data_IF_901435728959
#
_entry.id   IF_901435728959
#
_cell.length_a   1.000
_cell.length_b   1.000
_cell.length_c   1.000
_cell.angle_alpha   90.00
_cell.angle_beta   90.00
_cell.angle_gamma   90.00
#
_symmetry.space_group_name_H-M   'P 1'
#
loop_
_entity.id
_entity.type
_entity.pdbx_description
1 polymer ?
#
# COMPACT_ATOMS: atom_id res chain seq x y z
N UNK A 1 41.76 44.77 2.33
CA UNK A 1 40.94 45.81 2.91
C UNK A 1 39.80 44.77 3.62
N UNK A 2 39.06 44.00 3.33
CA UNK A 2 38.42 42.62 3.73
C UNK A 2 38.97 42.17 4.89
N UNK A 3 40.43 41.90 5.13
CA UNK A 3 41.32 41.22 5.72
C UNK A 3 40.77 42.18 7.09
N UNK A 4 40.45 43.71 7.28
CA UNK A 4 40.92 43.98 8.58
C UNK A 4 39.24 44.63 8.94
N UNK A 5 38.30 44.61 7.79
CA UNK A 5 37.04 44.33 8.75
C UNK A 5 36.41 43.17 9.42
N UNK A 6 37.27 42.28 8.81
CA UNK A 6 36.60 41.27 9.29
C UNK A 6 37.47 40.80 10.95
N UNK A 7 38.38 41.37 11.04
CA UNK A 7 38.78 41.49 11.97
C UNK A 7 38.54 42.71 13.33
N UNK A 8 37.13 43.43 13.08
CA UNK A 8 36.71 43.84 13.75
C UNK A 8 35.25 43.11 14.50
N UNK A 9 34.66 43.49 16.08
CA UNK A 9 33.72 42.97 16.63
C UNK A 9 32.36 43.36 15.42
N UNK A 10 32.31 43.77 15.13
CA UNK A 10 31.12 43.87 14.24
C UNK A 10 31.58 42.89 12.49
N UNK A 11 32.50 42.57 12.24
CA UNK A 11 32.48 41.66 11.11
C UNK A 11 32.27 40.55 11.81
N UNK A 12 32.85 40.38 13.22
CA UNK A 12 32.55 39.22 13.65
C UNK A 12 31.10 38.44 13.63
N UNK A 13 30.63 39.49 14.30
CA UNK A 13 28.98 39.87 14.23
C UNK A 13 27.85 39.31 13.16
N UNK A 14 28.68 39.48 12.38
CA UNK A 14 28.13 39.58 10.77
C UNK A 14 28.22 38.38 9.98
N UNK A 15 29.59 37.43 10.53
CA UNK A 15 29.71 36.30 10.26
C UNK A 15 29.27 35.18 11.04
N UNK A 16 28.90 35.85 12.44
CA UNK A 16 28.01 34.92 13.28
C UNK A 16 26.20 34.67 13.05
N UNK A 17 25.77 36.33 12.34
CA UNK A 17 24.82 36.56 12.01
C UNK A 17 24.19 35.14 10.93
N UNK A 18 25.12 35.19 9.91
CA UNK A 18 25.20 34.53 8.85
C UNK A 18 25.33 32.95 9.16
N UNK A 19 26.03 32.65 9.56
CA UNK A 19 26.12 31.38 10.34
C UNK A 19 25.10 30.68 10.59
N UNK A 20 24.48 31.50 11.89
CA UNK A 20 23.24 31.15 12.61
C UNK A 20 22.12 31.52 11.10
N UNK A 21 21.80 32.02 9.83
CA UNK A 21 20.76 32.20 8.81
C UNK A 21 21.17 31.14 8.33
N UNK A 22 22.31 30.58 8.31
CA UNK A 22 22.57 29.41 7.39
C UNK A 22 22.27 27.97 8.23
N UNK A 23 22.58 27.56 9.18
CA UNK A 23 22.16 26.85 10.18
C UNK A 23 19.89 27.52 10.47
N UNK A 24 19.67 27.72 10.29
CA UNK A 24 17.82 27.72 10.69
C UNK A 24 17.66 27.63 8.98
N UNK A 25 18.04 28.02 8.54
CA UNK A 25 17.31 27.40 6.99
C UNK A 25 17.81 25.82 6.85
N UNK A 26 18.67 25.66 6.98
CA UNK A 26 18.68 23.94 6.77
C UNK A 26 17.98 23.26 7.78
N UNK A 27 17.81 23.65 9.00
CA UNK A 27 16.53 22.62 10.26
C UNK A 27 15.68 23.55 9.54
N UNK A 28 15.01 24.62 9.34
CA UNK A 28 13.89 24.39 8.43
C UNK A 28 13.66 23.96 7.26
N UNK A 29 14.51 23.62 6.12
CA UNK A 29 14.68 22.56 5.47
C UNK A 29 14.24 21.09 5.47
N UNK A 30 15.27 20.87 6.79
CA UNK A 30 15.03 19.64 6.75
C UNK A 30 13.38 19.08 7.71
N UNK A 31 13.24 19.99 8.46
CA UNK A 31 12.04 20.23 9.05
C UNK A 31 10.97 20.17 7.76
N UNK A 32 10.36 20.81 7.36
CA UNK A 32 9.70 20.65 5.96
C UNK A 32 9.80 19.28 5.00
N UNK A 33 11.15 19.20 4.77
CA UNK A 33 11.34 17.63 3.88
C UNK A 33 10.75 16.29 4.95
N UNK A 34 11.11 16.49 6.13
CA UNK A 34 10.57 15.22 7.40
C UNK A 34 9.31 15.45 7.16
N UNK A 35 8.71 16.18 7.21
CA UNK A 35 6.86 16.54 8.15
C UNK A 35 6.38 16.57 6.40
N UNK A 36 6.85 16.73 5.39
CA UNK A 36 6.17 16.47 3.65
C UNK A 36 6.07 14.33 3.69
N UNK A 37 7.35 13.99 3.95
CA UNK A 37 7.63 12.90 3.65
C UNK A 37 6.58 11.90 5.04
N UNK A 38 6.71 12.67 5.52
CA UNK A 38 5.67 11.74 7.26
C UNK A 38 4.53 11.60 6.58
N UNK A 39 4.14 12.38 6.35
CA UNK A 39 2.75 12.88 5.44
C UNK A 39 2.47 12.16 4.58
N UNK A 40 3.14 11.82 3.76
CA UNK A 40 3.14 10.53 2.23
C UNK A 40 3.13 9.28 2.77
N UNK A 41 4.15 9.44 3.92
CA UNK A 41 4.39 7.95 4.38
C UNK A 41 2.96 7.26 5.31
N UNK A 42 2.26 8.14 6.09
CA UNK A 42 1.08 8.37 6.71
C UNK A 42 -0.33 7.61 5.62
N UNK A 43 -0.17 8.74 4.85
CA UNK A 43 -1.41 8.68 3.79
C UNK A 43 -1.28 7.15 2.92
N UNK A 44 0.18 6.70 2.41
CA UNK A 44 0.40 5.53 1.87
C UNK A 44 -0.37 4.30 2.67
N UNK A 45 -0.04 4.59 4.17
CA UNK A 45 -0.72 3.33 4.91
C UNK A 45 -1.71 3.56 5.25
N UNK A 46 -2.58 4.31 5.10
CA UNK A 46 -4.11 4.55 5.33
C UNK A 46 -4.79 3.84 4.29
N UNK A 47 -4.11 4.08 2.67
CA UNK A 47 -4.73 3.22 1.80
C UNK A 47 -4.44 1.73 1.31
N UNK A 48 -2.97 1.70 1.42
CA UNK A 48 -2.97 0.27 2.01
C UNK A 48 -3.72 -0.43 2.94
N UNK A 49 -4.25 0.19 4.35
CA UNK A 49 -4.88 -0.60 4.89
C UNK A 49 -6.57 -0.76 4.77
N UNK A 50 -6.95 0.51 3.80
CA UNK A 50 -8.19 0.54 3.25
C UNK A 50 -8.30 -0.66 1.79
N UNK A 51 -7.09 -1.00 1.08
CA UNK A 51 -7.23 -1.80 -0.05
C UNK A 51 -6.49 -3.06 0.49
N UNK A 52 -6.16 -3.37 1.77
CA UNK A 52 -6.07 -4.55 2.48
C UNK A 52 -7.44 -5.01 3.11
N UNK A 53 -8.29 -4.37 3.91
CA UNK A 53 -9.61 -4.44 4.11
C UNK A 53 -10.68 -4.92 2.94
N UNK A 54 -10.36 -4.06 1.39
CA UNK A 54 -11.31 -4.46 0.61
C UNK A 54 -10.84 -5.82 0.00
N UNK A 55 -9.59 -6.35 0.38
CA UNK A 55 -9.11 -7.62 -0.23
C UNK A 55 -9.18 -8.32 0.44
N UNK A 56 -9.59 -8.80 2.28
CA UNK A 56 -10.47 -9.12 2.87
C UNK A 56 -11.63 -9.62 3.09
N UNK A 57 -12.24 -8.25 2.02
CA UNK A 57 -13.89 -8.65 1.95
C UNK A 57 -13.97 -9.04 0.71
N UNK A 58 -13.14 -9.02 -0.39
CA UNK A 58 -13.52 -10.26 -1.38
C UNK A 58 -13.41 -11.93 -0.84
N UNK A 59 -11.90 -12.03 -0.30
CA UNK A 59 -11.66 -13.08 0.60
C UNK A 59 -13.43 -13.81 1.35
N UNK A 60 -13.59 -13.05 2.26
CA UNK A 60 -15.06 -13.55 3.31
C UNK A 60 -15.68 -13.26 2.29
N UNK A 61 -16.19 -12.97 1.18
CA UNK A 61 -17.47 -13.12 0.35
C UNK A 61 -17.23 -14.79 -0.52
N UNK A 62 -15.94 -14.75 -0.87
CA UNK A 62 -15.80 -16.31 -1.21
C UNK A 62 -15.93 -17.07 -0.39
N UNK A 63 -15.48 -17.44 0.59
CA UNK A 63 -15.84 -18.09 1.89
C UNK A 63 -17.37 -18.28 2.49
N UNK A 64 -18.20 -16.98 2.36
CA UNK A 64 -19.53 -17.10 2.67
C UNK A 64 -20.06 -17.63 1.78
N UNK A 65 -20.15 -17.73 0.49
CA UNK A 65 -20.18 -18.24 -0.93
C UNK A 65 -20.09 -19.77 -1.13
N UNK A 66 -19.30 -20.05 -0.24
CA UNK A 66 -18.26 -21.45 -0.86
C UNK A 66 -18.69 -22.69 0.65
N UNK A 67 -19.34 -21.41 1.82
CA UNK A 67 -19.85 -22.35 3.37
C UNK A 67 -20.15 -23.72 3.05
N UNK A 68 -21.08 -23.57 2.22
CA UNK A 68 -21.89 -24.72 1.61
C UNK A 68 -21.69 -25.72 0.77
N UNK A 69 -20.65 -24.92 0.00
CA UNK A 69 -20.28 -25.91 -1.48
C UNK A 69 -19.34 -26.81 -1.04
N UNK A 70 -19.64 -28.32 -1.44
CA UNK A 70 -18.50 -29.61 -1.71
C UNK A 70 -18.45 -29.61 -2.95
N UNK A 71 -16.55 -29.48 -3.44
CA UNK A 71 -16.01 -30.19 -4.17
C UNK A 71 -15.63 -28.79 -5.08
N UNK A 72 -15.90 -27.78 -4.91
CA UNK A 72 -15.49 -26.77 -5.92
C UNK A 72 -15.26 -25.46 -5.23
N UNK A 73 -14.60 -24.90 -5.41
CA UNK A 73 -14.86 -22.72 -4.94
C UNK A 73 -15.16 -22.28 -5.75
N UNK A 74 -16.44 -21.71 -5.91
CA UNK A 74 -16.65 -20.14 -7.05
C UNK A 74 -16.39 -19.34 -6.37
N UNK A 75 -15.41 -18.73 -7.59
CA UNK A 75 -15.77 -16.64 -7.61
C UNK A 75 -15.93 -16.38 -8.70
N UNK A 76 -17.01 -16.77 -8.90
CA UNK A 76 -17.84 -15.85 -10.26
C UNK A 76 -18.52 -14.80 -9.92
N UNK A 77 -18.95 -14.67 -8.46
CA UNK A 77 -19.31 -13.29 -8.25
C UNK A 77 -18.05 -11.97 -7.30
N UNK A 78 -16.88 -12.42 -7.58
CA UNK A 78 -15.95 -11.40 -7.30
C UNK A 78 -16.01 -10.83 -8.70
N UNK A 79 -16.79 -9.88 -8.62
CA UNK A 79 -16.42 -8.49 -10.28
C UNK A 79 -15.33 -8.11 -10.05
N UNK A 80 -14.41 -7.75 -10.96
CA UNK A 80 -13.25 -7.30 -11.32
C UNK A 80 -13.72 -5.98 -11.38
N UNK A 81 -13.05 -5.32 -10.76
CA UNK A 81 -13.49 -3.42 -11.28
C UNK A 81 -12.56 -1.85 -10.29
N UNK A 82 -13.03 -1.32 -10.59
CA UNK A 82 -12.43 -0.08 -9.69
C UNK A 82 -13.44 0.36 -8.50
N UNK A 83 -12.61 0.38 -7.18
CA UNK A 83 -13.18 1.11 -6.23
C UNK A 83 -12.50 2.28 -5.28
N UNK A 84 -13.21 2.94 -4.75
CA UNK A 84 -12.60 4.39 -4.50
C UNK A 84 -11.99 4.45 -3.34
N UNK A 85 -10.85 4.53 -3.01
CA UNK A 85 -9.56 4.17 -1.85
C UNK A 85 -9.86 5.57 -0.71
N UNK A 86 -9.66 6.87 -1.56
CA UNK A 86 -9.93 7.85 -0.70
C UNK A 86 -10.33 8.90 -2.18
N UNK A 87 -11.25 10.14 -1.22
CA UNK A 87 -11.79 11.48 -2.13
C UNK A 87 -11.70 12.51 -1.55
N UNK A 88 -10.38 12.57 -0.38
CA UNK A 88 -9.91 13.94 -0.15
C UNK A 88 -9.29 14.71 -0.92
N UNK A 89 -9.55 16.00 -1.37
CA UNK A 89 -8.61 17.05 -2.19
C UNK A 89 -9.19 16.84 -3.78
N UNK A 90 -10.03 16.47 -4.03
CA UNK A 90 -10.48 16.53 -5.26
C UNK A 90 -9.61 15.90 -6.12
N UNK A 91 -8.81 14.82 -6.03
CA UNK A 91 -8.21 13.80 -6.67
C UNK A 91 -8.55 12.87 -6.02
N UNK A 92 -9.93 12.08 -7.03
CA UNK A 92 -9.85 10.78 -5.82
C UNK A 92 -9.47 9.67 -6.40
N UNK A 93 -8.51 8.96 -5.20
CA UNK A 93 -7.54 8.14 -5.61
C UNK A 93 -8.22 6.53 -5.74
N UNK A 94 -8.03 5.73 -6.93
CA UNK A 94 -8.84 4.64 -6.81
C UNK A 94 -8.06 2.97 -7.00
N UNK A 95 -8.57 2.00 -6.29
CA UNK A 95 -7.68 0.85 -6.34
C UNK A 95 -8.64 -0.19 -7.45
N UNK A 96 -7.79 -0.73 -8.12
CA UNK A 96 -8.42 -1.61 -9.49
C UNK A 96 -8.22 -3.24 -8.49
N UNK A 97 -9.30 -3.71 -8.36
CA UNK A 97 -9.33 -5.31 -7.62
C UNK A 97 -9.35 -6.00 -9.57
N UNK A 98 -8.36 -7.36 -9.51
CA UNK A 98 -8.20 -7.89 -10.78
C UNK A 98 -9.04 -9.31 -10.25
N UNK A 99 -9.99 -9.96 -11.07
CA UNK A 99 -9.95 -11.58 -11.22
C UNK A 99 -9.64 -12.21 -10.01
N UNK A 100 -10.13 -12.79 -9.30
CA UNK A 100 -9.82 -14.22 -8.12
C UNK A 100 -8.59 -15.21 -9.04
N UNK A 101 -7.19 -15.52 -8.70
CA UNK A 101 -7.10 -16.85 -9.07
C UNK A 101 -7.06 -18.02 -7.98
N UNK A 102 -7.27 -18.61 -8.90
CA UNK A 102 -7.68 -20.41 -7.89
C UNK A 102 -6.33 -21.08 -8.37
N UNK A 103 -5.74 -21.95 -7.45
CA UNK A 103 -5.15 -23.10 -7.24
C UNK A 103 -5.02 -24.18 -6.71
N UNK A 104 -5.75 -25.62 -6.96
CA UNK A 104 -6.00 -26.26 -6.22
C UNK A 104 -4.93 -26.96 -6.02
N UNK A 105 -4.15 -27.08 -4.36
CA UNK A 105 -2.99 -28.17 -4.67
C UNK A 105 -3.74 -29.89 -3.56
N UNK A 106 -2.79 -30.39 -3.30
CA UNK A 106 -3.11 -31.31 -2.68
C UNK A 106 -1.94 -31.47 -1.41
N UNK A 107 -2.12 -31.63 -0.43
CA UNK A 107 -0.58 -31.54 0.51
C UNK A 107 -1.26 -33.37 0.96
N UNK A 108 0.46 -33.92 0.21
CA UNK A 108 0.71 -35.07 0.52
C UNK A 108 0.78 -35.61 2.24
N UNK A 109 1.40 -34.22 2.58
CA UNK A 109 2.29 -34.62 4.11
C UNK A 109 0.60 -34.43 5.12
N UNK A 110 -0.39 -33.81 4.73
CA UNK A 110 -1.70 -33.99 5.85
C UNK A 110 -2.41 -34.99 5.67
N UNK A 111 -2.43 -35.28 4.61
CA UNK A 111 -3.50 -36.73 3.94
C UNK A 111 -2.97 -36.87 2.65
N UNK A 112 -3.61 -37.77 1.87
CA UNK A 112 -3.44 -37.90 0.73
C UNK A 112 -4.74 -37.74 -0.34
N UNK A 113 -5.62 -37.59 1.05
CA UNK A 113 -7.22 -37.06 0.31
C UNK A 113 -7.53 -35.95 0.48
N UNK A 114 -7.00 -34.81 1.03
CA UNK A 114 -7.46 -33.50 1.47
C UNK A 114 -6.81 -32.92 0.23
N UNK A 115 -7.56 -32.03 -0.78
CA UNK A 115 -7.28 -30.84 -1.58
C UNK A 115 -7.85 -29.58 -0.77
N UNK A 116 -6.73 -28.42 -0.88
CA UNK A 116 -7.12 -27.65 -0.63
C UNK A 116 -7.10 -26.50 -1.94
N UNK A 117 -8.05 -25.52 -1.94
CA UNK A 117 -7.83 -24.31 -2.90
C UNK A 117 -7.42 -23.09 -2.76
N UNK A 118 -6.36 -22.40 -2.90
CA UNK A 118 -5.23 -21.68 -2.74
C UNK A 118 -5.87 -20.43 -3.38
N UNK A 119 -6.80 -19.46 -2.98
CA UNK A 119 -7.59 -18.10 -3.39
C UNK A 119 -6.59 -16.97 -3.29
N UNK A 120 -6.17 -16.43 -4.45
CA UNK A 120 -5.71 -15.08 -4.33
C UNK A 120 -6.45 -13.80 -4.54
N UNK A 121 -6.59 -12.56 -3.56
CA UNK A 121 -6.80 -11.52 -4.98
C UNK A 121 -5.85 -10.85 -4.55
N UNK A 122 -5.94 -10.00 -6.15
CA UNK A 122 -5.14 -8.94 -6.19
C UNK A 122 -5.30 -7.65 -6.74
N UNK A 123 -4.68 -6.44 -5.72
CA UNK A 123 -5.28 -4.97 -5.94
C UNK A 123 -4.00 -4.49 -6.09
N UNK A 124 -4.30 -3.52 -7.33
CA UNK A 124 -3.41 -2.43 -7.49
C UNK A 124 -3.92 -0.81 -7.34
N UNK A 125 -2.92 -0.25 -7.04
CA UNK A 125 -3.43 1.14 -6.35
C UNK A 125 -2.27 2.17 -6.85
N UNK A 126 -2.51 3.41 -7.06
CA UNK A 126 -1.35 4.77 -6.89
C UNK A 126 -1.46 5.44 -5.73
N UNK A 127 -0.70 5.68 -5.28
CA UNK A 127 -0.85 6.62 -3.87
C UNK A 127 -1.10 8.16 -3.88
N UNK A 128 -1.18 8.49 -5.56
CA UNK A 128 -1.00 10.08 -6.33
C UNK A 128 -1.68 9.87 -7.56
N UNK A 129 -1.79 11.22 -7.99
CA UNK A 129 -3.19 11.67 -9.06
C UNK A 129 -2.25 11.14 -10.19
N UNK A 130 -3.29 10.80 -11.41
CA UNK A 130 -2.88 9.77 -12.94
C UNK A 130 -1.47 10.74 -13.15
N UNK A 131 -1.25 12.01 -12.96
CA UNK A 131 -0.58 13.07 -13.93
C UNK A 131 0.57 12.68 -13.66
N UNK A 132 1.06 12.18 -12.27
CA UNK A 132 2.35 11.84 -11.80
C UNK A 132 3.34 10.67 -11.83
N UNK A 133 2.65 10.26 -13.25
CA UNK A 133 3.54 8.70 -13.96
C UNK A 133 4.51 8.60 -13.51
N UNK A 134 5.60 7.56 -12.51
CA UNK A 134 6.66 7.49 -12.28
C UNK A 134 7.50 8.13 -11.32
N UNK A 135 6.50 8.92 -10.66
CA UNK A 135 7.27 9.37 -9.07
C UNK A 135 7.53 8.80 -8.29
N UNK A 136 8.13 9.08 -7.88
CA UNK A 136 8.73 8.65 -6.13
C UNK A 136 7.46 8.45 -5.22
N UNK A 137 6.86 9.64 -5.11
CA UNK A 137 5.82 9.73 -4.55
C UNK A 137 4.23 9.13 -5.05
N UNK A 138 4.17 8.55 -6.44
CA UNK A 138 3.59 8.24 -7.02
C UNK A 138 3.43 7.09 -7.62
N UNK A 139 3.94 5.62 -6.30
CA UNK A 139 4.80 4.67 -6.75
C UNK A 139 3.22 3.89 -7.17
N UNK A 140 2.78 2.53 -8.11
CA UNK A 140 2.20 1.73 -8.37
C UNK A 140 2.19 0.61 -7.15
N UNK A 141 1.46 0.45 -6.49
CA UNK A 141 1.32 -0.79 -5.17
C UNK A 141 0.63 -2.02 -5.78
N UNK A 142 1.04 -2.67 -5.34
CA UNK A 142 0.25 -3.88 -5.69
C UNK A 142 0.13 -4.83 -4.20
N UNK A 143 -1.24 -5.12 -3.89
CA UNK A 143 -1.29 -6.28 -2.92
C UNK A 143 -1.77 -7.48 -3.08
N UNK A 144 -1.73 -8.57 -2.35
CA UNK A 144 -2.01 -9.89 -3.31
C UNK A 144 -1.89 -10.31 -1.77
N UNK A 145 -3.42 -10.58 -1.75
CA UNK A 145 -4.24 -11.48 -0.31
C UNK A 145 -4.17 -12.96 -0.99
N UNK A 146 -4.08 -13.97 -0.14
CA UNK A 146 -3.78 -15.28 -0.18
C UNK A 146 -4.93 -15.70 0.94
N UNK A 147 -5.62 -16.26 1.08
CA UNK A 147 -6.34 -18.03 2.13
C UNK A 147 -6.70 -18.40 1.26
N UNK A 148 -6.31 -20.08 2.36
CA UNK A 148 -6.38 -21.60 1.64
C UNK A 148 -7.49 -21.85 2.24
N UNK A 149 -8.32 -22.58 1.09
CA UNK A 149 -9.50 -23.23 1.88
C UNK A 149 -9.76 -24.49 1.87
N UNK A 150 -10.02 -25.22 2.92
CA UNK A 150 -10.15 -26.51 3.45
C UNK A 150 -11.60 -27.15 2.63
N UNK A 151 -11.54 -27.77 1.93
CA UNK A 151 -13.08 -28.66 1.58
C UNK A 151 -12.74 -30.36 1.71
N UNK A 152 -13.75 -30.98 2.14
CA UNK A 152 -13.71 -32.37 2.45
C UNK A 152 -14.13 -32.67 0.96
N UNK A 153 -13.44 -33.36 0.36
CA UNK A 153 -13.77 -34.60 -0.93
C UNK A 153 -14.66 -35.35 -0.60
N UNK A 154 -16.31 -35.48 -0.62
CA UNK A 154 -16.36 -36.62 -0.23
C UNK A 154 -15.46 -37.91 -0.48
N UNK A 155 -15.75 -38.30 0.46
CA UNK A 155 -15.30 -39.79 0.89
C UNK A 155 -16.12 -40.96 -0.72
N UNK A 156 -15.50 -41.46 -1.59
CA UNK A 156 -16.20 -42.67 -2.15
C UNK A 156 -16.22 -43.31 -1.51
N UNK A 157 -17.23 -43.52 -1.25
CA UNK A 157 -18.43 -44.90 -0.71
C UNK A 157 -18.90 -45.35 -1.70
#
# INVERSE_FOLDING_TARGET
MFKKILSSEDGFGIIQALAGLMIVTIALTGLFLSSYYAWHSAIGNYHYRVVLLKAHQKLEEVKYLNRYNEGVTYTNSITSGNFLIDDENEEPVYGLIYPPTISTTTDLAVSQYVDYDKISIKITWRDGPEYFLNSILNKERTLILREDYFYRTKDEE
#
